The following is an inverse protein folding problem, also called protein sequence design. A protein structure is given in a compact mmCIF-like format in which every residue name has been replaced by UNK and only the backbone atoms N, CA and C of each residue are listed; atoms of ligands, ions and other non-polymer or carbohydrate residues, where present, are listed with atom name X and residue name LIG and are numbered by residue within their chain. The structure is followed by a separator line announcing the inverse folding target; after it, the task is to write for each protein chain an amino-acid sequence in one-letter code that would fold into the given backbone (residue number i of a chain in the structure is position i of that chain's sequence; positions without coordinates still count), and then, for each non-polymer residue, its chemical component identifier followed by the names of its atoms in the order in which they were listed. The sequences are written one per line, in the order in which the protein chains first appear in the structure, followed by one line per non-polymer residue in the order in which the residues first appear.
data_IF_795335635963
#
_entry.id   IF_795335635963
#
_cell.length_a   1.000
_cell.length_b   1.000
_cell.length_c   1.000
_cell.angle_alpha   90.00
_cell.angle_beta   90.00
_cell.angle_gamma   90.00
#
_symmetry.space_group_name_H-M   'P 1'
#
loop_
_entity.id
_entity.type
_entity.pdbx_description
1 polymer ?
#
# COMPACT_ATOMS: atom_id res chain seq x y z
N UNK A 1 5.74 -0.10 21.24
CA UNK A 1 4.59 -0.13 20.00
C UNK A 1 3.19 0.10 20.64
N UNK A 2 2.38 1.38 20.09
CA UNK A 2 0.86 1.25 20.31
C UNK A 2 -0.12 -0.08 20.02
N UNK A 3 -0.86 -0.33 20.10
CA UNK A 3 -2.01 -1.27 19.74
C UNK A 3 -2.34 -0.09 18.63
N UNK A 4 -2.44 -0.72 16.97
CA UNK A 4 -3.12 0.22 15.78
C UNK A 4 -4.96 -0.23 16.39
N UNK A 5 -5.62 1.27 16.70
CA UNK A 5 -7.35 1.27 16.66
C UNK A 5 -7.23 1.98 15.58
N UNK A 6 -7.20 2.59 14.71
CA UNK A 6 -7.33 3.74 13.24
C UNK A 6 -6.48 3.08 12.45
N UNK A 7 -6.73 3.50 11.08
CA UNK A 7 -6.13 3.78 9.78
C UNK A 7 -4.42 4.48 10.09
N UNK A 8 -5.13 5.86 10.68
CA UNK A 8 -4.10 6.68 11.36
C UNK A 8 -2.82 6.18 12.08
N UNK A 9 -3.58 5.17 13.23
CA UNK A 9 -2.25 4.37 13.74
C UNK A 9 -1.46 3.66 12.78
N UNK A 10 -1.93 2.89 11.94
CA UNK A 10 -1.21 2.10 11.16
C UNK A 10 -0.40 2.62 10.47
N UNK A 11 -0.82 4.07 9.74
CA UNK A 11 0.36 4.92 8.71
C UNK A 11 1.29 5.46 9.96
N UNK A 12 0.81 5.66 11.14
CA UNK A 12 1.55 6.59 12.02
C UNK A 12 3.29 5.64 12.54
N UNK A 13 3.02 3.90 12.47
CA UNK A 13 3.46 2.94 12.90
C UNK A 13 4.40 2.60 12.02
N UNK A 14 4.40 2.71 10.58
CA UNK A 14 5.22 2.55 9.17
C UNK A 14 6.07 3.34 9.30
N UNK A 15 5.42 4.80 9.72
CA UNK A 15 6.70 6.26 9.40
C UNK A 15 7.63 5.80 10.81
N UNK A 16 7.26 5.38 11.97
CA UNK A 16 8.29 5.46 12.82
C UNK A 16 8.95 4.19 12.51
N UNK A 17 8.71 3.14 11.63
CA UNK A 17 9.52 2.01 11.56
C UNK A 17 11.06 2.30 11.09
N UNK A 18 10.82 3.35 10.16
CA UNK A 18 11.69 3.90 8.97
C UNK A 18 13.01 4.84 9.96
N UNK A 19 12.53 5.39 11.30
CA UNK A 19 13.47 6.28 11.78
C UNK A 19 14.57 5.39 12.47
N UNK A 20 14.73 4.21 11.93
CA UNK A 20 15.62 3.08 12.79
C UNK A 20 16.70 2.81 11.80
N UNK A 21 17.83 2.08 12.25
CA UNK A 21 19.20 1.56 11.19
C UNK A 21 18.60 0.20 10.99
N UNK A 22 19.11 -0.06 9.46
CA UNK A 22 18.46 -1.09 8.96
C UNK A 22 18.39 -2.40 9.75
N UNK A 23 19.19 -3.25 11.09
CA UNK A 23 18.95 -4.29 11.66
C UNK A 23 17.96 -3.91 12.74
N UNK A 24 17.74 -2.73 13.28
CA UNK A 24 16.61 -2.34 13.85
C UNK A 24 14.93 -2.42 13.04
N UNK A 25 15.42 -1.64 12.18
CA UNK A 25 14.32 -1.52 11.38
C UNK A 25 13.15 -2.74 10.94
N UNK A 26 14.13 -3.98 10.45
CA UNK A 26 13.62 -5.18 10.35
C UNK A 26 12.86 -5.77 11.74
N UNK A 27 13.78 -6.16 12.54
CA UNK A 27 12.62 -6.40 13.63
C UNK A 27 11.82 -5.59 13.88
N UNK A 28 11.67 -4.15 14.19
CA UNK A 28 10.47 -3.43 13.79
C UNK A 28 9.26 -3.64 13.33
N UNK A 29 9.46 -3.87 11.86
CA UNK A 29 8.57 -4.17 10.79
C UNK A 29 8.54 -5.75 10.95
N UNK A 30 8.90 -6.77 11.58
CA UNK A 30 8.85 -8.04 12.06
C UNK A 30 7.63 -7.72 12.98
N UNK A 31 7.57 -7.00 14.10
CA UNK A 31 7.13 -6.88 15.50
C UNK A 31 6.05 -6.14 15.04
N UNK A 32 5.75 -5.16 14.12
CA UNK A 32 4.57 -4.31 14.05
C UNK A 32 3.94 -5.16 13.01
N UNK A 33 4.11 -6.05 11.86
CA UNK A 33 3.30 -7.66 11.50
C UNK A 33 2.56 -8.09 12.50
N UNK A 34 3.40 -8.88 13.19
CA UNK A 34 2.79 -9.51 14.71
C UNK A 34 1.95 -9.24 15.25
N UNK A 35 1.44 -7.45 15.42
CA UNK A 35 0.56 -6.60 16.31
C UNK A 35 -0.53 -6.68 15.05
N UNK A 36 -0.20 -6.28 14.11
CA UNK A 36 -1.44 -6.17 12.93
C UNK A 36 -1.86 -7.03 12.47
N UNK A 37 -1.78 -8.73 12.38
CA UNK A 37 -2.56 -9.52 12.91
C UNK A 37 -3.94 -9.78 13.55
N UNK A 38 -3.58 -8.91 14.61
CA UNK A 38 -4.88 -9.09 15.64
C UNK A 38 -5.71 -7.50 14.82
N UNK A 39 -5.66 -6.96 14.45
CA UNK A 39 -5.87 -5.46 14.25
C UNK A 39 -7.20 -5.61 13.02
N UNK A 40 -8.67 -5.36 12.90
CA UNK A 40 -9.15 -5.25 11.57
C UNK A 40 -8.80 -5.14 10.02
N UNK A 41 -8.62 -6.00 9.74
CA UNK A 41 -8.23 -6.04 7.99
C UNK A 41 -8.45 -4.94 7.45
N UNK A 42 -9.87 -4.12 7.11
CA UNK A 42 -9.86 -2.63 6.83
C UNK A 42 -9.10 -2.11 7.25
N UNK A 43 -8.92 -1.70 8.75
CA UNK A 43 -8.34 -0.90 9.12
C UNK A 43 -6.57 -0.73 8.64
N UNK A 44 -5.80 -2.21 8.19
CA UNK A 44 -4.66 -2.16 8.07
C UNK A 44 -4.31 -2.08 6.54
N UNK A 45 -5.72 -1.80 5.86
CA UNK A 45 -5.75 -1.96 3.95
C UNK A 45 -5.69 -0.43 3.88
N UNK A 46 -6.71 0.17 4.67
CA UNK A 46 -7.01 1.34 4.74
C UNK A 46 -5.37 2.44 5.19
N UNK A 47 -4.85 1.84 6.17
CA UNK A 47 -3.69 2.51 6.83
C UNK A 47 -2.57 2.51 5.85
N UNK A 48 -2.72 1.29 5.01
CA UNK A 48 -1.55 0.75 4.14
C UNK A 48 -1.50 2.01 2.60
N UNK A 49 -3.25 1.80 2.07
CA UNK A 49 -3.10 2.90 1.03
C UNK A 49 -2.91 4.20 1.91
N UNK A 50 -3.41 4.74 2.84
CA UNK A 50 -2.90 6.51 3.47
C UNK A 50 -1.72 6.36 3.21
N UNK A 51 -0.80 5.70 3.91
CA UNK A 51 0.82 5.32 3.07
C UNK A 51 1.13 5.94 2.09
N UNK A 52 0.61 5.06 1.27
CA UNK A 52 1.14 5.05 0.20
C UNK A 52 0.43 6.27 -0.99
N UNK A 53 -0.45 6.76 -0.70
CA UNK A 53 -0.98 7.89 -1.06
C UNK A 53 -0.58 9.40 -0.81
N UNK A 54 0.58 8.93 -0.23
CA UNK A 54 0.87 10.30 0.81
C UNK A 54 1.79 10.73 0.11
N UNK A 55 2.07 11.69 -1.04
CA UNK A 55 2.98 12.19 -1.83
C UNK A 55 4.43 12.74 -0.89
N UNK A 56 4.52 12.47 0.59
CA UNK A 56 5.99 12.56 1.39
C UNK A 56 6.15 11.40 1.87
N UNK A 57 5.09 10.78 1.68
CA UNK A 57 6.31 9.27 1.39
C UNK A 57 7.07 8.68 0.87
N UNK A 58 7.88 8.30 0.85
CA UNK A 58 9.25 7.28 -0.22
C UNK A 58 9.37 5.87 0.25
N UNK A 59 10.17 5.43 -1.03
CA UNK A 59 10.26 4.34 -1.44
C UNK A 59 10.75 3.49 0.10
N UNK A 60 10.80 3.63 0.85
CA UNK A 60 10.62 3.38 2.29
C UNK A 60 9.94 2.81 2.95
N UNK A 61 9.10 3.43 3.22
CA UNK A 61 7.14 3.41 3.50
C UNK A 61 6.88 2.87 2.59
N UNK A 62 6.74 2.65 1.45
CA UNK A 62 5.99 1.72 0.75
C UNK A 62 6.53 0.73 0.93
N UNK A 63 7.67 0.32 0.59
CA UNK A 63 8.45 -1.38 0.93
C UNK A 63 7.64 -1.80 2.39
N UNK A 64 7.88 -0.76 3.36
CA UNK A 64 7.28 -1.68 4.58
C UNK A 64 5.93 -1.86 4.31
N UNK A 65 5.00 -1.06 3.65
CA UNK A 65 3.71 -1.30 3.62
C UNK A 65 3.67 -2.63 2.84
N UNK A 66 4.01 -2.59 1.52
CA UNK A 66 4.32 -3.62 0.53
C UNK A 66 4.50 -5.04 1.29
N UNK A 67 5.53 -4.86 2.27
CA UNK A 67 5.66 -6.31 3.18
C UNK A 67 4.74 -6.68 4.11
N UNK A 68 3.50 -5.44 4.60
CA UNK A 68 2.67 -5.36 5.50
C UNK A 68 1.54 -6.35 4.44
N UNK A 69 0.93 -6.08 3.33
CA UNK A 69 0.73 -6.35 2.41
C UNK A 69 0.55 -8.19 1.98
N UNK A 70 2.07 -8.42 1.79
CA UNK A 70 2.23 -10.06 1.58
C UNK A 70 2.61 -10.39 2.73
N UNK A 71 2.80 -10.29 3.94
CA UNK A 71 3.09 -11.20 4.70
C UNK A 71 1.25 -11.18 5.89
N UNK A 72 0.91 -10.37 5.75
CA UNK A 72 -0.56 -10.49 6.29
C UNK A 72 -2.13 -11.10 5.44
N UNK A 73 -1.81 -10.43 4.19
CA UNK A 73 -2.95 -10.55 3.27
C UNK A 73 -4.34 -10.42 3.49
N UNK A 74 -4.47 -8.90 4.19
CA UNK A 74 -6.14 -8.70 4.69
C UNK A 74 -6.58 -8.36 3.35
N UNK A 75 -7.89 -8.96 3.44
CA UNK A 75 -8.85 -8.57 2.87
C UNK A 75 -9.46 -7.14 2.88
N UNK A 76 -9.78 -6.66 1.53
CA UNK A 76 -10.61 -5.58 1.65
C UNK A 76 -11.83 -5.90 0.92
N UNK A 77 -12.29 -4.97 1.70
CA UNK A 77 -14.05 -4.38 0.71
C UNK A 77 -14.21 -3.23 0.36
N UNK A 78 -12.92 -2.73 -0.18
CA UNK A 78 -13.10 -1.17 -1.03
C UNK A 78 -13.17 -1.64 -2.07
N UNK A 79 -13.48 -1.07 -3.18
CA UNK A 79 -13.82 -1.30 -4.39
C UNK A 79 -12.41 -0.77 -5.28
N UNK A 80 -12.06 -1.74 -5.85
CA UNK A 80 -10.36 -1.60 -6.63
C UNK A 80 -10.21 -0.47 -7.20
N UNK A 81 -11.27 0.09 -7.77
CA UNK A 81 -11.05 1.58 -8.67
C UNK A 81 -10.25 2.65 -7.89
N UNK A 82 -11.64 2.93 -6.51
CA UNK A 82 -11.11 3.75 -5.51
C UNK A 82 -9.60 3.25 -5.21
N UNK A 83 -9.40 1.73 -4.80
CA UNK A 83 -7.79 1.79 -4.23
C UNK A 83 -6.92 2.60 -5.04
N UNK A 84 -7.06 1.97 -6.40
CA UNK A 84 -5.97 2.11 -7.62
C UNK A 84 -5.81 3.92 -7.76
N UNK A 85 -6.62 4.35 -7.44
CA UNK A 85 -6.85 5.95 -8.20
C UNK A 85 -6.90 6.39 -7.09
N UNK A 86 -6.61 5.69 -5.69
CA UNK A 86 -5.66 6.69 -4.63
C UNK A 86 -4.30 6.46 -4.73
N UNK A 87 -3.88 5.16 -4.95
CA UNK A 87 -2.37 4.76 -5.04
C UNK A 87 -1.35 5.11 -5.99
N UNK A 88 -1.89 5.03 -7.31
CA UNK A 88 -1.27 4.78 -8.59
C UNK A 88 -0.30 6.24 -8.60
N UNK A 89 -0.50 7.22 -8.14
CA UNK A 89 0.24 8.40 -8.82
C UNK A 89 1.18 8.58 -7.79
N UNK A 90 1.50 7.93 -6.65
CA UNK A 90 2.44 8.40 -6.01
C UNK A 90 2.94 6.74 -5.95
N UNK A 91 2.43 5.65 -5.84
CA UNK A 91 3.13 4.15 -6.19
C UNK A 91 4.23 3.84 -6.53
N UNK A 92 5.22 3.34 -6.01
CA UNK A 92 6.76 3.16 -6.49
C UNK A 92 6.40 1.70 -6.96
N UNK A 93 6.97 1.73 -8.06
CA UNK A 93 6.83 0.41 -8.89
C UNK A 93 7.53 -0.72 -8.85
N UNK A 94 8.79 -0.21 -7.88
CA UNK A 94 9.39 -1.42 -7.33
C UNK A 94 8.91 -2.39 -6.01
N UNK A 95 7.93 -1.77 -5.21
CA UNK A 95 6.80 -2.53 -4.67
C UNK A 95 5.71 -3.63 -4.98
N UNK A 96 5.91 -4.31 -5.68
CA UNK A 96 5.43 -5.29 -6.52
C UNK A 96 4.65 -5.82 -5.27
N UNK A 97 4.62 -6.26 -4.12
CA UNK A 97 3.84 -7.05 -3.34
C UNK A 97 2.33 -6.15 -3.46
N UNK A 98 2.39 -5.18 -3.64
CA UNK A 98 0.69 -4.28 -3.69
C UNK A 98 -0.08 -4.74 -4.93
N UNK A 99 1.11 -5.21 -6.10
CA UNK A 99 0.38 -6.04 -7.20
C UNK A 99 -0.30 -7.29 -6.79
N UNK A 100 0.49 -7.90 -6.13
CA UNK A 100 0.66 -9.42 -5.78
C UNK A 100 -0.54 -9.45 -4.82
N UNK A 101 -0.96 -8.21 -3.87
CA UNK A 101 -2.17 -8.18 -3.35
C UNK A 101 -3.28 -7.65 -3.48
N UNK A 102 -3.31 -7.17 -4.81
CA UNK A 102 -4.26 -6.46 -5.54
C UNK A 102 -5.03 -7.84 -6.27
N UNK A 103 -4.31 -8.47 -7.05
CA UNK A 103 -4.65 -9.63 -7.78
C UNK A 103 -5.33 -10.63 -7.00
N UNK A 104 -4.73 -10.84 -5.84
CA UNK A 104 -5.60 -11.68 -5.44
C UNK A 104 -6.91 -11.68 -4.28
N UNK A 105 -6.90 -9.87 -3.87
CA UNK A 105 -8.26 -9.88 -3.59
C UNK A 105 -9.41 -9.40 -4.53
N UNK A 106 -8.32 -9.08 -5.67
CA UNK A 106 -9.87 -8.67 -6.98
C UNK A 106 -9.77 -9.53 -8.23
N UNK A 107 -8.50 -10.33 -8.29
CA UNK A 107 -8.75 -11.22 -9.04
C UNK A 107 -7.92 -10.37 -10.68
N UNK A 108 -6.73 -11.28 -11.54
CA UNK A 108 -5.82 -11.04 -12.34
C UNK A 108 -6.50 -10.46 -13.42
N UNK A 109 -8.06 -10.16 -14.02
CA UNK A 109 -8.57 -9.72 -14.80
C UNK A 109 -8.95 -8.38 -14.49
N UNK A 110 -9.64 -8.25 -13.47
CA UNK A 110 -10.36 -6.63 -13.03
C UNK A 110 -9.06 -5.79 -12.75
N UNK A 111 -7.97 -6.64 -12.02
CA UNK A 111 -7.01 -5.45 -11.75
C UNK A 111 -5.89 -5.23 -12.90
N UNK A 112 -5.82 -6.13 -14.10
CA UNK A 112 -5.62 -5.74 -15.50
C UNK A 112 -6.17 -4.86 -16.44
N UNK A 113 -7.82 -4.72 -16.24
CA UNK A 113 -8.35 -4.26 -16.88
C UNK A 113 -8.43 -2.50 -15.97
N UNK A 114 -7.80 -2.45 -14.95
CA UNK A 114 -7.84 -1.19 -14.54
C UNK A 114 -6.49 -0.39 -14.73
N UNK A 115 -5.85 -1.12 -14.34
CA UNK A 115 -4.21 -0.70 -14.89
C UNK A 115 -4.35 -0.03 -16.17
N UNK A 116 -4.66 -1.48 -16.67
CA UNK A 116 -4.50 -0.84 -18.61
C UNK A 116 -5.28 0.41 -18.93
N UNK A 117 -6.08 1.01 -18.06
CA UNK A 117 -7.11 2.44 -18.46
C UNK A 117 -6.65 3.02 -17.71
N UNK A 118 -5.94 3.16 -16.70
CA UNK A 118 -4.49 3.66 -16.47
C UNK A 118 -3.28 4.63 -16.97
N UNK A 119 -2.99 3.40 -17.94
CA UNK A 119 -1.38 3.56 -19.22
C UNK A 119 -2.21 4.36 -20.11
N UNK A 120 -3.43 3.96 -20.51
CA UNK A 120 -4.02 4.64 -22.05
C UNK A 120 -4.43 6.00 -21.46
N UNK A 121 -4.96 6.39 -20.26
CA UNK A 121 -5.55 7.45 -19.82
C UNK A 121 -4.07 8.44 -20.01
N UNK A 122 -2.67 8.25 -19.37
CA UNK A 122 -1.72 8.61 -19.04
C UNK A 122 -0.90 8.90 -20.02
N UNK A 123 -1.00 8.00 -21.49
CA UNK A 123 -0.79 8.24 -23.12
C UNK A 123 -1.33 9.29 -23.68
N UNK A 124 -2.92 9.41 -23.12
CA UNK A 124 -3.40 10.10 -24.02
C UNK A 124 -2.85 11.81 -23.19
N UNK A 125 -3.13 12.07 -22.52
CA UNK A 125 -2.43 13.60 -21.21
C UNK A 125 -1.51 14.21 -21.81
N UNK A 126 -0.75 13.16 -22.86
CA UNK A 126 0.99 13.60 -22.66
C UNK A 126 1.20 13.96 -24.82
N UNK A 127 0.09 13.73 -24.80
CA UNK A 127 -0.27 14.14 -26.56
C UNK A 127 -0.66 15.53 -26.33
N UNK A 128 -0.08 16.99 -26.37
CA UNK A 128 -0.84 17.93 -26.80
C UNK A 128 -1.15 17.63 -28.68
N UNK A 129 -2.29 17.83 -28.59
CA UNK A 129 -3.17 18.30 -30.06
C UNK A 129 -1.78 19.32 -30.88
N UNK A 130 -1.07 18.71 -31.92
CA UNK A 130 -0.49 19.74 -32.52
C UNK A 130 -1.01 19.62 -33.83
#
# INVERSE_FOLDING_TARGET
MKFPVTPLDVKNEIELTIEKQKPVQSLRTSQLIKVLKKVPEEIIVEGVIMTIEDKNNGFCQQEIASKILSSINPKSLLDIKNVIDRIIDNWDKSCEEIVYWLVENYGLEVVNSYLSTYQIIKHKSIKPTS
#
